data_IF_759167712462
#
_entry.id   IF_759167712462
#
_cell.length_a   1.000
_cell.length_b   1.000
_cell.length_c   1.000
_cell.angle_alpha   90.00
_cell.angle_beta   90.00
_cell.angle_gamma   90.00
#
_symmetry.space_group_name_H-M   'P 1'
#
loop_
_entity.id
_entity.type
_entity.pdbx_description
1 polymer ?
#
# COMPACT_ATOMS: atom_id res chain seq x y z
N UNK A 1 51.88 4.91 -16.00
CA UNK A 1 50.32 4.00 -16.23
C UNK A 1 49.54 5.11 -15.24
N UNK A 2 48.07 5.66 -16.07
CA UNK A 2 47.63 6.29 -15.18
C UNK A 2 46.35 5.86 -14.74
N UNK A 3 46.70 5.71 -13.47
CA UNK A 3 45.09 5.87 -12.87
C UNK A 3 43.61 6.11 -13.10
N UNK A 4 42.94 5.63 -14.12
CA UNK A 4 41.67 5.84 -14.09
C UNK A 4 41.04 5.64 -13.13
N UNK A 5 40.88 7.18 -12.16
CA UNK A 5 40.08 7.28 -11.14
C UNK A 5 38.35 6.77 -11.51
N UNK A 6 37.88 5.75 -11.92
CA UNK A 6 36.12 5.68 -12.05
C UNK A 6 35.12 6.94 -10.83
N UNK A 7 34.89 7.78 -11.87
CA UNK A 7 33.81 8.78 -11.45
C UNK A 7 33.29 7.83 -9.97
N UNK A 8 32.99 7.95 -9.02
CA UNK A 8 32.04 8.08 -8.28
C UNK A 8 30.32 8.57 -8.69
N UNK A 9 30.11 7.78 -9.17
CA UNK A 9 28.45 7.79 -9.67
C UNK A 9 27.74 7.86 -8.16
N UNK A 10 26.73 9.60 -8.11
CA UNK A 10 26.53 9.58 -7.09
C UNK A 10 25.15 8.75 -6.53
N UNK A 11 24.94 8.02 -5.92
CA UNK A 11 24.18 6.79 -5.78
C UNK A 11 22.55 7.22 -5.58
N UNK A 12 22.46 8.31 -5.90
CA UNK A 12 20.88 8.62 -5.51
C UNK A 12 20.67 9.18 -6.87
N UNK A 13 21.09 9.73 -8.26
CA UNK A 13 20.27 10.28 -9.47
C UNK A 13 19.81 9.31 -10.16
N UNK A 14 19.84 8.15 -9.94
CA UNK A 14 19.66 6.93 -11.40
C UNK A 14 18.78 5.55 -10.90
N UNK A 15 18.75 5.60 -9.50
CA UNK A 15 17.85 4.52 -8.66
C UNK A 15 16.44 4.22 -8.83
N UNK A 16 15.84 5.60 -9.65
CA UNK A 16 14.37 5.37 -10.37
C UNK A 16 14.28 5.82 -11.86
N UNK A 17 14.35 4.48 -12.06
CA UNK A 17 13.97 4.54 -13.67
C UNK A 17 14.85 4.95 -14.86
N UNK A 18 14.56 4.99 -16.22
CA UNK A 18 15.53 5.52 -16.82
C UNK A 18 15.36 7.39 -16.99
N UNK A 19 15.03 7.91 -16.40
CA UNK A 19 14.27 9.67 -16.63
C UNK A 19 14.07 9.85 -15.55
N UNK A 20 14.71 10.89 -14.86
CA UNK A 20 14.07 11.45 -13.74
C UNK A 20 13.49 12.43 -14.17
N UNK A 21 12.81 13.46 -13.10
CA UNK A 21 11.55 14.52 -13.41
C UNK A 21 12.60 15.37 -14.72
N UNK A 22 11.27 16.11 -15.31
CA UNK A 22 11.95 16.91 -16.30
C UNK A 22 10.80 18.39 -15.86
N UNK A 23 11.92 19.49 -16.14
CA UNK A 23 11.31 20.89 -15.63
C UNK A 23 9.83 21.01 -15.96
N UNK A 24 9.31 21.33 -15.19
CA UNK A 24 7.69 21.62 -14.62
C UNK A 24 6.61 20.21 -15.07
N UNK A 25 7.33 19.62 -14.46
CA UNK A 25 6.60 17.90 -14.38
C UNK A 25 6.50 18.91 -12.45
N UNK A 26 5.07 17.23 -11.77
CA UNK A 26 4.69 17.90 -10.65
C UNK A 26 6.19 16.79 -9.12
N UNK A 27 6.20 17.87 -8.41
CA UNK A 27 7.51 17.99 -7.91
C UNK A 27 7.32 16.67 -6.32
N UNK A 28 6.00 16.47 -6.63
CA UNK A 28 6.20 15.24 -5.61
C UNK A 28 6.15 15.70 -3.98
N UNK A 29 6.21 16.42 -3.85
CA UNK A 29 6.28 16.91 -2.52
C UNK A 29 5.34 18.97 -2.40
N UNK A 30 4.99 18.81 -1.17
CA UNK A 30 4.30 20.28 -0.93
C UNK A 30 5.43 21.03 -0.27
N UNK A 31 5.47 21.98 -0.64
CA UNK A 31 6.79 22.76 0.41
C UNK A 31 6.11 23.76 1.53
N UNK A 32 4.52 23.42 2.15
CA UNK A 32 4.27 23.79 3.70
C UNK A 32 2.93 22.98 3.83
N UNK A 33 3.03 21.78 3.89
CA UNK A 33 2.10 20.99 4.31
C UNK A 33 1.34 20.78 5.94
N UNK A 34 0.28 20.93 6.22
CA UNK A 34 -0.55 21.50 7.03
C UNK A 34 0.51 20.68 8.32
N UNK A 35 0.60 19.23 8.16
CA UNK A 35 1.17 18.55 9.54
C UNK A 35 2.08 17.80 8.66
N UNK A 36 2.57 16.59 9.53
CA UNK A 36 3.13 15.37 8.61
C UNK A 36 2.58 13.75 9.65
N UNK A 37 2.18 12.95 8.91
CA UNK A 37 2.41 11.54 9.28
C UNK A 37 3.39 10.95 9.32
N UNK A 38 3.07 10.00 10.55
CA UNK A 38 4.57 8.94 10.73
C UNK A 38 4.68 7.59 10.07
N UNK A 39 3.22 7.47 10.27
CA UNK A 39 2.73 5.81 9.39
C UNK A 39 1.05 5.59 9.04
N UNK A 40 0.90 4.71 8.48
CA UNK A 40 -0.32 4.15 8.79
C UNK A 40 -0.27 3.22 9.53
N UNK A 41 -1.61 3.65 10.91
CA UNK A 41 -2.16 3.40 11.74
C UNK A 41 -3.22 1.81 11.37
N UNK A 42 -3.79 2.35 11.01
CA UNK A 42 -5.08 0.81 10.64
C UNK A 42 -5.95 1.00 9.32
N UNK A 43 -6.67 -0.02 8.72
CA UNK A 43 -7.78 0.47 7.48
C UNK A 43 -9.13 -0.13 8.64
N UNK A 44 -10.28 0.58 7.74
CA UNK A 44 -11.69 -0.10 8.34
C UNK A 44 -12.36 -0.52 6.84
N UNK A 45 -13.02 -1.57 7.67
CA UNK A 45 -14.02 -2.39 6.44
C UNK A 45 -15.32 -2.71 7.39
N UNK A 46 -16.21 -2.76 6.30
CA UNK A 46 -17.56 -3.94 6.94
C UNK A 46 -17.47 -4.81 5.75
N UNK A 47 -17.90 -5.75 6.79
CA UNK A 47 -17.68 -7.24 6.39
C UNK A 47 -19.22 -7.97 6.77
N UNK A 48 -19.79 -8.23 5.73
CA UNK A 48 -21.30 -9.22 5.80
C UNK A 48 -21.05 -10.30 7.04
N UNK A 49 -19.78 -10.98 7.02
CA UNK A 49 -19.22 -12.19 8.20
C UNK A 49 -18.16 -11.97 8.54
N UNK A 50 -17.94 -11.66 10.04
CA UNK A 50 -17.43 -11.48 10.86
C UNK A 50 -16.23 -12.58 11.22
N UNK A 51 -16.95 -13.63 10.94
CA UNK A 51 -16.41 -15.14 11.59
C UNK A 51 -15.67 -15.52 10.20
N UNK A 52 -16.30 -15.69 9.31
CA UNK A 52 -15.75 -15.64 7.85
C UNK A 52 -13.95 -15.08 7.53
N UNK A 53 -14.33 -13.88 7.83
CA UNK A 53 -12.95 -12.96 7.89
C UNK A 53 -11.90 -13.44 9.11
N UNK A 54 -12.67 -13.69 9.45
CA UNK A 54 -11.45 -13.85 11.20
C UNK A 54 -10.80 -15.28 10.83
N UNK A 55 -11.79 -16.12 9.91
CA UNK A 55 -11.12 -17.41 9.94
C UNK A 55 -9.73 -17.31 8.24
N UNK A 56 -10.12 -16.46 7.54
CA UNK A 56 -9.40 -16.21 6.33
C UNK A 56 -8.20 -15.33 7.01
N UNK A 57 -8.23 -14.21 7.90
CA UNK A 57 -7.54 -13.07 8.91
C UNK A 57 -6.29 -14.32 9.38
N UNK A 58 -6.99 -15.24 10.31
CA UNK A 58 -5.91 -15.89 10.65
C UNK A 58 -5.13 -17.29 9.78
N UNK A 59 -5.70 -17.07 8.65
CA UNK A 59 -4.66 -18.08 8.02
C UNK A 59 -3.68 -17.26 6.71
N UNK A 60 -4.20 -15.88 6.96
CA UNK A 60 -3.47 -15.57 6.32
C UNK A 60 -2.03 -14.91 6.92
N UNK A 61 -2.40 -14.69 8.13
CA UNK A 61 -1.26 -14.68 9.30
C UNK A 61 -1.53 -13.87 10.47
N UNK A 62 -3.04 -13.03 10.46
CA UNK A 62 -2.80 -12.01 11.57
C UNK A 62 -3.49 -12.89 12.87
N UNK A 63 -2.93 -12.24 13.78
CA UNK A 63 -3.50 -12.38 15.10
C UNK A 63 -4.35 -11.39 15.39
N UNK A 64 -5.41 -11.96 16.34
CA UNK A 64 -6.49 -11.37 16.72
C UNK A 64 -6.35 -10.27 17.77
N UNK A 65 -6.51 -8.86 18.10
CA UNK A 65 -6.42 -8.14 19.33
C UNK A 65 -8.15 -7.68 19.82
N UNK A 66 -8.66 -7.36 19.42
CA UNK A 66 -10.08 -7.76 19.33
C UNK A 66 -11.13 -8.72 19.23
N UNK A 67 -11.92 -9.46 19.68
CA UNK A 67 -13.31 -9.56 19.02
C UNK A 67 -14.41 -9.58 19.55
N UNK A 68 -15.73 -9.32 19.22
CA UNK A 68 -16.80 -9.44 19.59
C UNK A 68 -17.87 -9.50 18.34
N UNK A 69 -19.34 -9.82 18.63
CA UNK A 69 -20.14 -9.97 17.53
C UNK A 69 -20.45 -8.58 16.48
N UNK A 70 -20.02 -7.11 16.83
CA UNK A 70 -20.18 -6.30 15.84
C UNK A 70 -18.96 -5.94 15.41
N UNK A 71 -17.75 -6.46 15.64
CA UNK A 71 -16.19 -5.53 15.12
C UNK A 71 -15.19 -7.07 15.60
N UNK A 72 -14.16 -6.90 14.76
CA UNK A 72 -13.07 -7.76 14.51
C UNK A 72 -11.65 -7.08 14.22
N UNK A 73 -10.96 -6.77 15.50
CA UNK A 73 -9.31 -5.75 15.21
C UNK A 73 -8.73 -7.26 14.83
N UNK A 74 -8.14 -7.00 13.49
CA UNK A 74 -6.89 -7.58 13.47
C UNK A 74 -5.39 -6.69 13.84
N UNK A 75 -4.25 -7.55 14.05
CA UNK A 75 -2.99 -7.21 14.28
C UNK A 75 -1.62 -8.24 14.10
N UNK A 76 -0.55 -7.23 13.55
CA UNK A 76 1.15 -7.94 13.17
C UNK A 76 1.37 -8.49 14.46
N UNK A 77 2.42 -8.90 14.18
CA UNK A 77 3.08 -9.57 15.46
C UNK A 77 4.16 -8.33 15.79
N UNK A 78 4.31 -7.38 15.08
CA UNK A 78 5.02 -6.16 16.24
C UNK A 78 4.19 -5.47 16.76
N UNK A 79 4.66 -4.43 18.38
CA UNK A 79 4.28 -3.71 18.87
C UNK A 79 3.64 -2.58 18.18
N UNK A 80 2.35 -2.17 18.45
CA UNK A 80 1.57 -1.13 18.33
C UNK A 80 0.09 -1.20 18.71
N UNK A 81 -0.72 -0.78 17.22
CA UNK A 81 -2.11 -0.91 17.07
C UNK A 81 -2.55 -2.16 16.49
N UNK A 82 -4.18 -2.09 16.37
CA UNK A 82 -4.34 -2.77 15.05
C UNK A 82 -4.07 -2.49 13.59
N UNK A 83 -4.05 -3.90 12.62
CA UNK A 83 -3.63 -2.87 11.21
C UNK A 83 -4.76 -2.93 10.78
N UNK A 84 -5.81 -3.62 10.71
CA UNK A 84 -7.07 -3.61 10.33
C UNK A 84 -8.86 -3.59 11.39
N UNK A 85 -9.13 -2.66 10.88
CA UNK A 85 -10.44 -2.88 11.67
C UNK A 85 -11.98 -3.41 11.00
N UNK A 86 -12.21 -4.60 11.53
CA UNK A 86 -13.42 -4.95 10.43
C UNK A 86 -14.71 -4.50 11.38
N UNK A 87 -15.72 -4.44 10.53
CA UNK A 87 -17.22 -3.79 11.33
C UNK A 87 -18.24 -4.82 10.74
N UNK A 88 -19.12 -5.41 11.39
CA UNK A 88 -20.30 -6.16 10.57
C UNK A 88 -21.07 -5.15 10.00
N UNK A 89 -21.51 -5.47 8.63
CA UNK A 89 -22.31 -4.76 7.46
C UNK A 89 -22.71 -5.47 6.78
N UNK A 90 -24.05 -4.48 5.84
CA UNK A 90 -24.68 -5.29 4.88
C UNK A 90 -24.13 -6.63 3.87
N UNK A 91 -23.12 -4.83 3.77
CA UNK A 91 -21.66 -5.68 2.07
C UNK A 91 -20.60 -5.32 2.38
N UNK A 92 -19.82 -5.98 2.40
CA UNK A 92 -18.11 -5.84 2.10
C UNK A 92 -18.30 -3.95 1.55
N UNK A 93 -17.31 -3.16 2.44
CA UNK A 93 -17.15 -1.86 2.18
C UNK A 93 -15.97 -1.31 2.72
N UNK A 94 -14.83 -1.02 2.15
CA UNK A 94 -14.11 -0.24 2.23
C UNK A 94 -14.17 1.45 3.00
N UNK A 95 -14.21 1.26 4.46
CA UNK A 95 -14.83 2.44 4.87
C UNK A 95 -14.00 3.86 5.22
N UNK A 96 -12.70 3.30 5.09
CA UNK A 96 -11.46 4.32 5.11
C UNK A 96 -10.12 3.97 6.17
N UNK A 97 -9.41 4.79 6.03
CA UNK A 97 -7.93 4.73 6.80
C UNK A 97 -7.39 5.60 8.31
N UNK A 98 -6.48 5.06 8.59
CA UNK A 98 -6.23 6.02 9.53
C UNK A 98 -4.69 6.32 9.59
N UNK A 99 -4.15 7.07 9.68
CA UNK A 99 -2.39 7.25 9.71
C UNK A 99 -2.10 7.81 11.56
N UNK A 100 -1.10 7.53 11.74
CA UNK A 100 -0.55 8.16 12.81
C UNK A 100 -0.04 9.53 12.80
N UNK A 101 -0.43 10.34 13.37
CA UNK A 101 0.85 11.44 13.16
C UNK A 101 2.05 11.79 13.09
N UNK A 102 2.93 12.52 13.22
CA UNK A 102 4.51 12.72 13.37
C UNK A 102 4.60 12.93 14.80
N UNK A 103 3.65 13.69 15.20
CA UNK A 103 3.36 15.12 16.65
C UNK A 103 2.30 15.13 16.99
N UNK A 104 1.90 14.56 18.49
CA UNK A 104 0.72 14.83 18.93
C UNK A 104 -0.26 15.96 18.88
N UNK A 105 0.56 17.23 18.59
CA UNK A 105 0.56 18.25 18.72
C UNK A 105 -0.30 18.41 16.77
N UNK A 106 0.02 17.37 16.10
CA UNK A 106 -0.18 17.64 15.14
C UNK A 106 -2.03 17.57 14.78
N UNK A 107 -2.16 16.27 15.11
CA UNK A 107 -4.03 16.35 15.64
C UNK A 107 -4.59 17.89 15.85
N UNK A 108 -4.00 18.55 16.71
CA UNK A 108 -4.68 19.55 16.88
C UNK A 108 -4.27 20.89 16.00
N UNK A 109 -3.34 21.03 15.61
CA UNK A 109 -2.95 21.71 14.37
C UNK A 109 -3.56 21.65 13.33
N UNK A 110 -4.21 20.05 12.81
CA UNK A 110 -5.14 19.76 11.69
C UNK A 110 -6.22 20.17 11.90
N UNK A 111 -7.06 20.03 13.59
CA UNK A 111 -8.22 20.41 13.49
C UNK A 111 -8.34 21.93 13.42
N UNK A 112 -7.86 22.85 14.21
CA UNK A 112 -7.66 24.29 14.17
C UNK A 112 -7.67 24.81 12.04
N UNK A 113 -6.62 24.19 11.20
CA UNK A 113 -6.56 24.38 10.25
C UNK A 113 -7.60 24.55 9.43
N UNK A 114 -8.31 22.97 9.81
CA UNK A 114 -9.60 22.51 8.65
C UNK A 114 -11.00 22.61 9.73
N UNK A 115 -11.01 23.51 11.04
CA UNK A 115 -12.26 23.58 11.17
C UNK A 115 -12.62 22.34 11.92
N UNK A 116 -12.00 20.86 12.01
CA UNK A 116 -12.75 19.68 12.13
C UNK A 116 -12.67 19.57 13.79
N UNK A 117 -13.40 19.35 14.60
CA UNK A 117 -13.01 18.69 15.78
C UNK A 117 -12.35 17.69 16.06
N UNK A 118 -11.48 17.61 17.20
CA UNK A 118 -10.54 16.36 17.43
C UNK A 118 -11.77 15.57 18.58
N UNK A 119 -12.06 14.35 18.22
CA UNK A 119 -12.91 13.65 18.77
C UNK A 119 -11.77 12.55 19.54
N UNK A 120 -12.63 12.07 20.63
CA UNK A 120 -12.31 10.55 21.69
C UNK A 120 -12.26 9.38 20.01
N UNK A 121 -11.41 8.49 20.51
CA UNK A 121 -11.45 6.98 19.46
C UNK A 121 -12.27 6.02 20.67
N UNK A 122 -12.50 4.90 20.30
CA UNK A 122 -13.10 4.06 21.26
C UNK A 122 -12.16 3.88 21.99
N UNK A 123 -12.54 3.27 23.26
CA UNK A 123 -11.21 2.90 24.27
C UNK A 123 -11.08 1.45 24.13
N UNK A 124 -11.18 1.09 22.98
CA UNK A 124 -10.68 -0.47 22.37
C UNK A 124 -9.06 -0.33 21.76
N UNK A 125 -8.88 1.29 21.27
CA UNK A 125 -8.21 1.11 20.54
C UNK A 125 -7.52 3.08 21.26
N UNK A 126 -8.07 3.42 22.12
CA UNK A 126 -7.43 5.11 22.43
C UNK A 126 -7.22 6.05 22.03
N UNK A 127 -6.84 7.21 22.77
CA UNK A 127 -6.27 8.13 22.12
C UNK A 127 -7.58 9.32 21.08
N UNK A 128 -7.40 9.66 20.16
CA UNK A 128 -7.96 11.04 19.73
C UNK A 128 -7.69 11.12 18.45
N UNK A 129 -8.37 11.92 17.62
CA UNK A 129 -8.89 11.41 16.26
C UNK A 129 -9.15 12.69 15.59
N UNK A 130 -8.95 13.56 14.43
CA UNK A 130 -9.67 14.27 13.34
C UNK A 130 -9.91 13.22 12.46
N UNK A 131 -11.00 13.52 11.75
CA UNK A 131 -11.62 12.37 10.48
C UNK A 131 -11.49 13.79 9.56
N UNK A 132 -10.94 13.28 8.24
CA UNK A 132 -11.29 13.96 7.15
C UNK A 132 -12.06 12.81 5.67
N UNK A 133 -12.33 13.57 4.98
CA UNK A 133 -12.80 13.26 3.58
C UNK A 133 -11.54 13.61 1.94
N UNK A 134 -11.49 13.06 1.89
CA UNK A 134 -10.17 13.06 0.95
C UNK A 134 -11.01 13.40 -0.51
N UNK A 135 -10.29 14.24 -1.39
CA UNK A 135 -11.25 14.17 -2.51
C UNK A 135 -11.80 13.54 -3.29
N UNK A 136 -11.58 11.92 -3.22
CA UNK A 136 -12.13 10.96 -3.96
C UNK A 136 -13.65 10.24 -2.98
N UNK A 137 -13.62 11.15 -1.64
CA UNK A 137 -14.75 10.45 -0.62
C UNK A 137 -14.45 9.53 0.20
N UNK A 138 -13.29 8.88 0.42
CA UNK A 138 -12.69 8.25 1.41
C UNK A 138 -12.36 9.02 2.76
N UNK A 139 -12.78 8.18 3.71
CA UNK A 139 -12.42 9.00 5.07
C UNK A 139 -11.18 8.62 5.56
N UNK A 140 -10.71 9.86 6.14
CA UNK A 140 -8.83 9.97 6.30
C UNK A 140 -8.94 10.16 8.07
N UNK A 141 -8.67 9.48 9.07
CA UNK A 141 -8.40 9.72 10.01
C UNK A 141 -6.96 10.47 10.31
N UNK A 142 -6.58 11.02 10.82
CA UNK A 142 -5.03 11.72 11.85
C UNK A 142 -5.46 11.20 13.16
N UNK A 143 -4.49 10.27 13.74
CA UNK A 143 -4.55 9.88 15.39
C UNK A 143 -3.22 10.07 16.41
N UNK A 144 -3.64 9.79 17.47
CA UNK A 144 -2.41 10.32 18.47
C UNK A 144 -2.98 10.00 19.53
N UNK A 145 -1.66 9.43 20.89
CA UNK A 145 -2.65 8.76 21.97
C UNK A 145 -2.89 7.37 22.18
N UNK A 146 -2.68 6.20 20.96
CA UNK A 146 -3.70 5.52 21.07
C UNK A 146 -2.33 4.35 22.67
N UNK A 147 -3.83 2.84 22.19
CA UNK A 147 -3.27 2.56 23.32
C UNK A 147 -1.86 1.22 22.36
N UNK A 148 -0.82 0.98 23.19
CA UNK A 148 0.30 -0.10 22.68
C UNK A 148 0.07 -1.48 23.02
N UNK A 149 -0.87 -2.26 21.95
CA UNK A 149 -0.36 -3.71 22.33
C UNK A 149 1.07 -3.91 22.36
N UNK A 150 1.19 -5.38 23.19
CA UNK A 150 2.79 -5.85 23.21
C UNK A 150 2.89 -6.59 22.13
N UNK A 151 3.96 -6.93 21.72
CA UNK A 151 4.40 -7.61 20.76
C UNK A 151 4.16 -9.10 20.81
N UNK A 152 4.08 -9.80 19.60
CA UNK A 152 3.83 -11.01 19.63
C UNK A 152 4.86 -12.49 19.14
N UNK A 153 5.26 -13.25 19.20
CA UNK A 153 5.42 -14.06 19.09
C UNK A 153 6.04 -13.63 17.03
N UNK A 154 7.41 -13.57 16.83
CA UNK A 154 7.74 -12.93 15.18
C UNK A 154 7.50 -14.41 14.56
N UNK A 155 7.56 -14.96 13.19
CA UNK A 155 8.32 -15.64 12.52
C UNK A 155 9.71 -15.55 12.10
N UNK A 156 10.67 -15.94 12.77
CA UNK A 156 11.90 -15.75 12.65
C UNK A 156 12.46 -15.87 10.54
N UNK A 157 13.11 -14.80 10.32
CA UNK A 157 13.53 -15.45 8.64
C UNK A 157 14.46 -16.08 8.80
N UNK A 158 14.80 -16.67 7.87
CA UNK A 158 15.33 -17.79 7.68
C UNK A 158 16.65 -17.50 7.45
N UNK A 159 17.86 -18.11 7.91
CA UNK A 159 19.45 -17.91 7.58
C UNK A 159 19.32 -18.87 6.49
N UNK A 160 20.07 -18.01 4.68
CA UNK A 160 20.37 -18.44 4.16
C UNK A 160 21.89 -18.46 3.85
N UNK A 161 22.55 -19.29 2.80
CA UNK A 161 23.83 -19.16 2.38
C UNK A 161 23.49 -18.36 1.16
N UNK A 162 24.27 -17.18 1.19
CA UNK A 162 24.13 -16.15 0.09
C UNK A 162 25.60 -16.12 -0.08
N UNK A 163 26.31 -16.21 -1.61
CA UNK A 163 27.18 -15.53 -2.16
C UNK A 163 28.52 -17.17 -1.42
N UNK A 164 29.25 -16.26 -1.19
CA UNK A 164 30.30 -17.38 -0.55
C UNK A 164 30.76 -17.04 0.82
N UNK A 165 29.23 -16.85 1.66
CA UNK A 165 29.04 -16.99 3.02
C UNK A 165 28.41 -17.97 2.85
N UNK A 166 28.74 -19.07 4.01
CA UNK A 166 28.21 -20.35 4.65
C UNK A 166 28.03 -19.77 6.24
N UNK A 167 26.35 -19.36 6.15
CA UNK A 167 25.59 -19.15 6.90
C UNK A 167 25.38 -20.26 8.03
N UNK A 168 24.79 -21.51 6.84
CA UNK A 168 24.54 -22.69 7.89
C UNK A 168 25.25 -23.71 6.88
N UNK A 169 25.85 -24.55 8.33
CA UNK A 169 26.88 -25.44 8.31
C UNK A 169 26.12 -26.77 8.90
N UNK A 170 26.07 -28.31 7.93
CA UNK A 170 25.32 -29.07 8.82
C UNK A 170 23.68 -29.07 8.88
N UNK A 171 23.05 -27.86 8.35
CA UNK A 171 21.59 -28.08 8.89
C UNK A 171 21.04 -27.78 7.78
N UNK A 172 19.61 -28.31 7.47
CA UNK A 172 18.98 -28.24 6.34
C UNK A 172 17.81 -26.93 6.06
N UNK A 173 16.99 -26.62 5.42
CA UNK A 173 15.97 -25.80 5.55
C UNK A 173 14.77 -26.44 4.89
N UNK A 174 13.56 -25.99 5.85
CA UNK A 174 12.37 -26.60 5.22
C UNK A 174 11.70 -25.99 6.06
N UNK A 175 11.04 -24.83 5.43
CA UNK A 175 10.57 -23.98 6.00
C UNK A 175 8.71 -24.56 6.17
N UNK A 176 8.17 -24.77 7.20
CA UNK A 176 6.89 -24.87 7.72
C UNK A 176 5.80 -24.75 7.04
N UNK A 177 4.86 -24.97 6.19
CA UNK A 177 3.58 -25.05 5.47
C UNK A 177 2.82 -24.02 6.64
N UNK A 178 2.76 -23.05 7.31
CA UNK A 178 2.00 -22.51 8.11
C UNK A 178 1.71 -20.94 7.52
N UNK A 179 0.53 -20.54 8.68
CA UNK A 179 -0.04 -18.95 8.32
C UNK A 179 1.63 -18.26 8.51
N UNK A 180 2.15 -17.34 7.07
CA UNK A 180 2.96 -15.98 7.10
C UNK A 180 2.56 -15.52 8.03
N UNK A 181 3.42 -14.96 9.11
CA UNK A 181 3.05 -14.31 10.06
C UNK A 181 3.08 -12.78 9.49
N UNK A 182 2.14 -12.35 9.91
CA UNK A 182 1.66 -10.46 9.51
C UNK A 182 2.73 -9.84 10.59
N UNK A 183 3.81 -9.48 10.21
CA UNK A 183 4.50 -8.27 11.10
C UNK A 183 4.03 -7.07 11.70
N UNK A 184 3.05 -6.24 10.34
CA UNK A 184 2.49 -4.97 10.26
C UNK A 184 1.42 -4.50 8.98
N UNK A 185 1.10 -3.46 8.99
CA UNK A 185 0.42 -3.25 7.57
C UNK A 185 1.92 -2.24 7.33
N UNK A 186 1.56 -2.34 5.93
CA UNK A 186 2.85 -1.66 4.98
C UNK A 186 1.85 -0.66 4.47
N UNK A 187 1.06 -0.70 3.81
CA UNK A 187 0.62 -0.08 3.19
C UNK A 187 -0.85 -0.25 2.49
N UNK A 188 -1.73 1.15 1.73
CA UNK A 188 -2.81 0.84 0.63
C UNK A 188 -2.92 1.70 -0.21
N UNK A 189 -3.41 0.89 -1.50
CA UNK A 189 -3.34 1.24 -2.87
C UNK A 189 -5.16 1.72 -2.77
N UNK A 190 -5.60 2.73 -3.60
CA UNK A 190 -6.43 3.52 -4.16
C UNK A 190 -6.45 3.80 -5.25
N UNK A 191 -7.43 3.78 -6.16
CA UNK A 191 -7.72 3.84 -7.10
C UNK A 191 -9.36 5.80 -6.84
N UNK A 192 -8.93 6.50 -7.82
CA UNK A 192 -9.55 7.77 -7.68
C UNK A 192 -10.21 8.70 -9.16
N UNK A 193 -10.97 8.54 -9.70
CA UNK A 193 -11.23 9.59 -10.80
C UNK A 193 -11.12 10.91 -10.38
N UNK A 194 -10.16 11.46 -9.19
CA UNK A 194 -9.51 12.91 -9.36
C UNK A 194 -8.33 13.15 -8.63
N UNK A 195 -7.35 11.84 -9.57
CA UNK A 195 -6.56 11.30 -8.66
C UNK A 195 -5.38 12.40 -8.51
N UNK A 196 -4.90 13.83 -9.38
CA UNK A 196 -4.02 14.95 -9.19
C UNK A 196 -4.64 15.77 -7.63
N UNK A 197 -6.25 15.67 -8.02
CA UNK A 197 -6.28 16.19 -6.78
C UNK A 197 -6.21 15.98 -5.25
N UNK A 198 -6.35 14.84 -5.61
CA UNK A 198 -5.89 13.67 -4.23
C UNK A 198 -4.99 13.34 -3.98
N UNK A 199 -4.31 13.21 -4.81
CA UNK A 199 -2.69 13.73 -4.77
C UNK A 199 -2.36 14.22 -3.78
N UNK A 200 -2.34 15.51 -4.49
CA UNK A 200 -2.10 17.05 -3.94
C UNK A 200 -2.75 17.54 -2.46
N UNK A 201 -3.97 16.56 -2.07
CA UNK A 201 -4.55 16.96 -1.21
C UNK A 201 -3.55 16.13 0.06
N UNK A 202 -3.56 14.87 -0.29
CA UNK A 202 -2.40 14.15 0.71
C UNK A 202 -0.75 14.72 0.84
N UNK A 203 -0.01 15.38 -0.17
CA UNK A 203 0.86 15.77 0.14
C UNK A 203 0.74 17.38 0.54
N UNK A 204 -0.54 18.05 0.83
CA UNK A 204 -0.59 19.40 1.28
C UNK A 204 -0.93 19.39 2.90
N UNK A 205 -1.80 18.17 3.37
CA UNK A 205 -2.84 18.07 4.02
C UNK A 205 -1.66 17.43 5.07
N UNK A 206 -0.86 16.26 4.86
CA UNK A 206 -0.09 15.56 5.20
C UNK A 206 1.04 15.06 5.45
N UNK A 207 1.70 16.13 4.41
CA UNK A 207 3.21 16.41 4.54
C UNK A 207 3.98 15.40 4.07
N UNK A 208 2.64 13.98 2.77
CA UNK A 208 3.65 13.02 2.38
C UNK A 208 4.01 13.12 1.25
N UNK A 209 5.56 12.04 0.67
CA UNK A 209 6.27 12.67 -0.78
C UNK A 209 6.26 11.77 -1.29
N UNK A 210 5.94 11.81 -2.49
CA UNK A 210 6.14 10.56 -3.87
C UNK A 210 7.77 10.56 -4.02
N UNK A 211 7.78 8.69 -3.98
CA UNK A 211 8.90 7.82 -4.43
C UNK A 211 9.15 7.64 -5.44
N UNK A 212 7.74 7.29 -6.22
CA UNK A 212 7.51 7.28 -7.63
C UNK A 212 6.17 7.96 -8.26
N UNK A 213 6.50 8.04 -9.74
CA UNK A 213 5.46 8.50 -10.88
C UNK A 213 5.60 7.66 -11.40
N UNK A 214 4.61 7.28 -11.79
CA UNK A 214 3.80 6.16 -13.43
C UNK A 214 2.81 7.20 -14.29
N UNK A 215 3.33 7.07 -15.51
CA UNK A 215 2.05 8.10 -16.36
C UNK A 215 2.11 6.62 -17.63
N UNK A 216 0.92 7.05 -18.33
CA UNK A 216 0.63 5.89 -19.48
C UNK A 216 1.28 6.27 -20.53
N UNK A 217 1.63 5.14 -20.90
CA UNK A 217 2.49 5.36 -22.20
C UNK A 217 2.22 6.36 -23.48
N UNK A 218 2.79 7.15 -23.87
CA UNK A 218 2.69 8.17 -24.68
C UNK A 218 1.91 8.83 -23.93
N UNK A 219 1.84 9.13 -23.01
CA UNK A 219 0.96 10.07 -21.86
C UNK A 219 2.00 11.27 -20.65
N UNK A 220 3.42 11.04 -21.39
CA UNK A 220 4.06 11.57 -19.95
C UNK A 220 3.92 13.07 -19.87
N UNK A 221 3.55 14.43 -21.04
CA UNK A 221 3.06 15.36 -20.72
C UNK A 221 1.48 15.73 -20.66
N UNK A 222 1.07 14.46 -19.99
CA UNK A 222 -0.16 15.05 -19.39
C UNK A 222 -0.04 14.55 -18.23
N UNK A 223 1.16 14.56 -17.06
CA UNK A 223 1.18 14.31 -16.04
C UNK A 223 1.17 12.53 -15.48
N UNK A 224 1.28 12.32 -14.23
CA UNK A 224 1.23 11.06 -13.83
C UNK A 224 0.35 10.26 -13.69
N UNK A 225 -0.31 9.26 -13.63
CA UNK A 225 -1.58 8.71 -13.36
C UNK A 225 -1.57 7.87 -12.55
N UNK A 226 -0.10 7.50 -11.71
CA UNK A 226 -0.09 6.75 -10.86
C UNK A 226 0.81 7.28 -9.73
N UNK A 227 1.10 7.08 -8.61
CA UNK A 227 1.73 7.46 -7.67
C UNK A 227 1.99 6.28 -6.58
N UNK A 228 3.09 6.15 -5.29
CA UNK A 228 3.89 5.98 -4.94
C UNK A 228 4.33 6.90 -3.91
N UNK A 229 3.84 6.86 -2.98
CA UNK A 229 3.93 8.03 -1.79
C UNK A 229 3.88 7.09 -0.47
N UNK A 230 5.20 7.66 -0.07
CA UNK A 230 6.07 7.67 1.22
C UNK A 230 5.29 8.80 2.47
N UNK A 231 5.70 8.25 3.66
CA UNK A 231 5.36 9.32 4.73
C UNK A 231 6.43 10.12 5.04
N UNK A 232 6.91 11.83 4.43
CA UNK A 232 7.92 11.99 5.09
C UNK A 232 8.62 12.22 6.51
N UNK A 233 9.58 11.46 6.68
CA UNK A 233 10.21 11.64 8.30
C UNK A 233 11.55 12.02 8.74
N UNK A 234 12.13 12.94 7.52
CA UNK A 234 13.23 13.83 7.41
C UNK A 234 14.19 13.02 6.60
N UNK A 235 15.39 13.23 7.72
CA UNK A 235 16.22 11.96 7.20
C UNK A 235 16.04 10.80 7.80
N UNK A 236 14.76 10.26 8.64
CA UNK A 236 14.69 8.77 9.20
C UNK A 236 14.09 8.07 7.83
N UNK A 237 14.76 6.89 7.19
CA UNK A 237 13.91 6.30 6.36
C UNK A 237 12.20 5.97 6.43
N UNK A 238 11.62 5.80 5.54
CA UNK A 238 9.77 5.35 5.33
C UNK A 238 10.15 4.50 4.53
N UNK A 239 8.97 3.60 4.67
CA UNK A 239 8.60 2.56 3.18
C UNK A 239 8.71 3.38 2.12
N UNK A 240 9.29 2.35 1.10
CA UNK A 240 9.32 3.27 0.04
C UNK A 240 7.86 3.89 -0.46
N UNK A 241 6.22 3.48 0.15
CA UNK A 241 5.28 3.72 0.02
C UNK A 241 4.31 3.30 1.15
N UNK A 242 3.60 3.98 1.75
CA UNK A 242 2.69 3.77 2.78
C UNK A 242 1.43 3.77 2.02
N UNK A 243 1.12 4.80 0.74
CA UNK A 243 -0.55 4.92 0.30
C UNK A 243 0.18 4.95 -1.40
N UNK A 244 -0.09 4.02 -2.25
CA UNK A 244 -0.21 4.37 -3.55
C UNK A 244 -1.70 4.97 -4.47
N UNK A 245 -1.63 5.59 -5.11
CA UNK A 245 -2.93 6.52 -5.55
C UNK A 245 -2.62 6.32 -6.91
N UNK A 246 -4.06 5.39 -7.71
CA UNK A 246 -3.97 5.19 -9.28
C UNK A 246 -5.04 6.06 -9.65
N UNK A 247 -5.00 6.76 -11.34
CA UNK A 247 -6.06 6.59 -12.00
C UNK A 247 -7.31 5.84 -12.24
N UNK A 248 -8.38 6.32 -12.30
CA UNK A 248 -8.98 4.86 -13.13
C UNK A 248 -10.84 5.70 -12.95
N UNK A 249 -11.25 4.56 -13.62
CA UNK A 249 -12.59 5.22 -13.75
C UNK A 249 -13.70 4.96 -12.27
N UNK A 250 -13.43 4.69 -11.29
CA UNK A 250 -13.87 4.93 -9.98
C UNK A 250 -13.25 4.80 -8.67
N UNK A 251 -14.04 5.55 -7.90
CA UNK A 251 -13.25 5.89 -6.44
C UNK A 251 -13.45 4.32 -5.47
N UNK A 252 -12.20 3.91 -5.40
CA UNK A 252 -12.36 2.39 -4.76
C UNK A 252 -10.96 2.22 -3.87
N UNK A 253 -11.18 0.97 -3.00
CA UNK A 253 -9.96 0.06 -2.62
C UNK A 253 -9.30 -0.50 -4.06
N UNK A 254 -7.80 -0.82 -3.84
CA UNK A 254 -7.26 -1.84 -4.81
C UNK A 254 -7.30 -3.18 -4.39
N UNK A 255 -6.04 -2.77 -3.39
CA UNK A 255 -5.61 -3.68 -2.42
C UNK A 255 -4.53 -3.29 -1.01
N UNK A 256 -4.30 -3.75 -0.27
CA UNK A 256 -3.38 -3.65 0.84
C UNK A 256 -2.42 -4.68 1.13
N UNK A 257 -2.00 -4.21 1.72
CA UNK A 257 -0.34 -5.03 1.96
C UNK A 257 0.63 -5.21 3.41
N UNK A 258 0.73 -6.46 3.79
CA UNK A 258 1.36 -6.92 5.01
C UNK A 258 2.57 -7.38 5.10
N UNK A 259 3.17 -7.11 5.59
CA UNK A 259 4.92 -6.95 6.03
C UNK A 259 5.01 -8.57 6.77
N UNK A 260 5.88 -9.34 5.91
CA UNK A 260 5.76 -10.71 6.46
C UNK A 260 7.76 -11.04 6.30
N UNK A 261 8.18 -12.24 6.97
CA UNK A 261 9.55 -11.96 7.61
C UNK A 261 10.54 -12.12 6.06
N UNK A 262 10.51 -13.08 5.33
CA UNK A 262 11.01 -13.23 3.88
C UNK A 262 10.22 -13.77 3.00
N UNK A 263 11.10 -14.65 1.70
CA UNK A 263 10.81 -14.92 0.74
C UNK A 263 9.82 -16.71 1.16
N UNK A 264 10.79 -17.22 2.21
CA UNK A 264 10.24 -18.43 2.60
C UNK A 264 9.65 -18.43 3.24
N UNK A 265 8.89 -17.86 4.17
CA UNK A 265 7.77 -17.60 5.20
C UNK A 265 6.68 -17.28 4.08
N UNK A 266 6.65 -16.10 2.83
CA UNK A 266 5.61 -16.09 2.06
C UNK A 266 5.65 -16.98 1.10
N UNK A 267 6.52 -17.96 0.79
CA UNK A 267 6.04 -19.03 -0.58
C UNK A 267 5.53 -20.23 0.38
N UNK A 268 5.94 -20.64 1.70
CA UNK A 268 5.54 -21.85 2.38
C UNK A 268 4.13 -20.96 3.01
N UNK A 269 4.05 -19.96 3.34
CA UNK A 269 2.50 -19.71 3.61
C UNK A 269 1.80 -19.50 2.81
N UNK A 270 2.01 -19.15 1.59
CA UNK A 270 1.07 -18.63 -0.07
C UNK A 270 0.79 -20.15 -0.56
N UNK A 271 1.52 -21.56 0.53
CA UNK A 271 1.02 -23.28 -0.03
C UNK A 271 0.11 -23.35 0.64
N UNK A 272 0.27 -22.98 2.23
CA UNK A 272 -0.80 -23.30 3.42
C UNK A 272 -1.70 -22.62 3.20
N UNK A 273 -1.70 -21.39 2.08
CA UNK A 273 -3.52 -20.95 1.88
C UNK A 273 -4.11 -22.04 0.54
N UNK A 274 -3.35 -22.09 -0.22
CA UNK A 274 -3.86 -23.40 -1.21
C UNK A 274 -4.41 -24.39 -0.73
N UNK A 275 -3.40 -24.95 0.08
CA UNK A 275 -4.11 -26.25 0.57
C UNK A 275 -5.50 -26.15 1.78
N UNK A 276 -5.64 -25.04 2.12
CA UNK A 276 -6.86 -24.32 2.33
C UNK A 276 -8.15 -23.84 1.41
N UNK A 277 -7.97 -24.07 0.01
CA UNK A 277 -8.69 -23.72 -0.70
C UNK A 277 -8.95 -21.80 -0.96
N UNK A 278 -8.24 -21.54 -0.34
CA UNK A 278 -7.91 -19.69 -0.39
C UNK A 278 -7.18 -19.84 -1.93
N UNK A 279 -7.56 -18.45 -2.72
CA UNK A 279 -7.14 -17.69 -4.59
C UNK A 279 -6.01 -17.11 -3.80
N UNK A 280 -5.22 -17.31 -5.00
CA UNK A 280 -3.67 -16.57 -5.37
C UNK A 280 -3.97 -15.50 -6.29
N UNK A 281 -4.43 -14.50 -6.31
CA UNK A 281 -4.66 -13.86 -7.49
C UNK A 281 -3.41 -13.13 -8.22
N UNK A 282 -1.97 -13.04 -8.20
CA UNK A 282 -1.09 -13.21 -8.38
C UNK A 282 0.82 -13.02 -7.31
N UNK A 283 1.36 -13.90 -8.29
CA UNK A 283 2.62 -13.90 -7.53
C UNK A 283 3.12 -15.24 -7.31
N UNK A 284 3.80 -15.65 -6.58
CA UNK A 284 4.78 -14.94 -5.80
C UNK A 284 5.90 -14.34 -7.09
N UNK A 285 6.08 -12.85 -6.80
CA UNK A 285 7.01 -11.81 -7.75
C UNK A 285 7.89 -11.11 -6.88
N UNK A 286 8.52 -10.04 -7.27
CA UNK A 286 9.38 -9.02 -6.94
C UNK A 286 8.68 -7.76 -8.10
N UNK A 287 8.08 -6.59 -6.95
CA UNK A 287 8.11 -5.86 -7.75
C UNK A 287 9.20 -4.58 -8.63
N UNK A 288 9.13 -3.98 -9.24
CA UNK A 288 10.18 -3.02 -9.91
C UNK A 288 10.06 -1.46 -8.94
N UNK A 289 8.77 -1.29 -8.64
CA UNK A 289 8.91 0.36 -7.73
C UNK A 289 9.04 -0.25 -6.34
N UNK A 290 9.80 0.02 -5.54
CA UNK A 290 10.13 -0.17 -4.14
C UNK A 290 10.38 -1.82 -4.13
N UNK A 291 11.08 -1.99 -4.81
CA UNK A 291 11.73 -3.42 -5.16
C UNK A 291 11.18 -4.78 -4.20
N UNK A 292 9.94 -4.44 -3.76
CA UNK A 292 9.00 -5.60 -2.32
C UNK A 292 9.02 -6.80 -3.03
N UNK A 293 8.99 -7.56 -2.44
CA UNK A 293 8.51 -9.18 -2.99
C UNK A 293 6.86 -9.02 -2.70
N UNK A 294 6.64 -9.85 -3.23
CA UNK A 294 4.58 -10.14 -3.27
C UNK A 294 4.10 -11.25 -3.66
N UNK A 295 3.23 -11.06 -3.09
CA UNK A 295 1.86 -12.50 -2.79
C UNK A 295 0.88 -11.82 -2.78
N UNK A 296 -0.69 -11.88 -3.33
CA UNK A 296 -1.22 -11.49 -3.83
C UNK A 296 -2.50 -12.32 -3.55
N UNK A 297 -3.36 -12.67 -2.60
CA UNK A 297 -4.48 -13.05 -2.49
C UNK A 297 -5.96 -12.34 -2.16
N UNK A 298 -7.32 -13.23 -2.33
CA UNK A 298 -8.22 -12.68 -2.44
C UNK A 298 -9.10 -13.24 -1.38
N UNK A 299 -9.45 -12.18 -0.18
CA UNK A 299 -10.40 -12.94 0.87
C UNK A 299 -11.85 -13.21 0.54
N UNK A 300 -12.43 -13.97 1.24
CA UNK A 300 -13.68 -14.68 0.84
C UNK A 300 -14.75 -13.75 0.39
N UNK A 301 -14.36 -12.32 0.57
CA UNK A 301 -15.35 -11.49 0.20
C UNK A 301 -14.85 -11.02 -1.08
N UNK A 302 -13.68 -11.06 -1.65
CA UNK A 302 -13.30 -10.58 -2.69
C UNK A 302 -11.92 -9.06 -2.87
N UNK A 303 -11.65 -9.14 -1.58
CA UNK A 303 -11.07 -8.01 -1.17
C UNK A 303 -9.54 -8.30 -1.38
N UNK A 304 -8.38 -7.64 -1.95
CA UNK A 304 -7.52 -8.47 -3.23
C UNK A 304 -6.68 -8.06 -1.17
N UNK A 305 -5.51 -8.83 -1.10
CA UNK A 305 -4.74 -8.55 -0.35
C UNK A 305 -3.34 -8.90 -0.04
N UNK A 306 -2.05 -8.66 0.34
CA UNK A 306 -0.98 -8.77 -0.34
C UNK A 306 -0.17 -8.95 1.01
N UNK A 307 0.77 -10.13 0.75
CA UNK A 307 2.24 -10.26 1.61
C UNK A 307 3.19 -9.81 0.95
N UNK A 308 3.86 -8.70 1.66
CA UNK A 308 4.87 -8.34 1.06
C UNK A 308 6.42 -8.59 1.77
N UNK A 309 7.76 -8.61 1.55
CA UNK A 309 8.86 -8.58 2.16
C UNK A 309 9.81 -8.02 1.21
N UNK A 310 11.19 -7.22 1.98
CA UNK A 310 12.17 -6.98 1.16
C UNK A 310 11.76 -5.42 0.24
N UNK A 311 11.02 -4.76 1.20
CA UNK A 311 10.93 -3.39 0.19
C UNK A 311 11.74 -2.61 0.77
N UNK A 312 12.16 -1.41 -0.33
CA UNK A 312 12.80 -0.05 -0.51
C UNK A 312 12.37 0.74 0.94
N UNK A 313 13.78 1.24 1.83
CA UNK A 313 13.21 2.55 2.86
C UNK A 313 14.41 4.11 2.25
N UNK A 314 13.73 4.66 2.26
CA UNK A 314 14.26 5.91 1.52
C UNK A 314 13.70 7.03 2.56
N UNK A 315 14.73 8.03 2.85
CA UNK A 315 14.56 9.24 3.53
C UNK A 315 13.46 10.53 2.53
N UNK A 316 14.12 11.61 3.08
CA UNK A 316 13.35 12.63 2.19
C UNK A 316 14.22 13.25 1.28
N UNK A 317 15.27 12.94 1.04
CA UNK A 317 16.42 13.28 0.34
C UNK A 317 16.27 13.06 -1.40
N UNK A 318 15.79 11.90 -1.11
CA UNK A 318 15.79 10.82 -2.94
C UNK A 318 14.30 11.44 -3.69
N UNK A 319 14.37 12.05 -4.99
CA UNK A 319 13.59 12.61 -5.64
C UNK A 319 12.60 11.83 -6.18
N UNK A 320 11.62 12.15 -6.59
CA UNK A 320 10.40 10.71 -7.55
C UNK A 320 11.30 10.67 -8.63
N UNK A 321 11.17 8.81 -8.90
CA UNK A 321 10.99 8.47 -9.86
C UNK A 321 10.43 8.85 -11.13
N UNK A 322 10.71 8.66 -12.24
CA UNK A 322 9.21 8.82 -13.27
C UNK A 322 8.95 7.42 -14.19
N UNK A 323 8.44 6.46 -14.73
CA UNK A 323 8.75 5.70 -15.24
C UNK A 323 6.76 5.23 -16.00
N UNK A 324 7.08 4.85 -17.56
CA UNK A 324 5.92 4.09 -17.90
C UNK A 324 4.95 2.92 -16.88
N UNK A 325 3.50 3.35 -17.11
CA UNK A 325 2.65 2.25 -16.42
C UNK A 325 2.74 1.38 -17.30
N UNK A 326 2.89 0.10 -17.12
CA UNK A 326 2.72 -1.07 -18.09
C UNK A 326 2.54 -2.05 -17.05
N UNK A 327 1.51 -3.05 -17.50
CA UNK A 327 1.89 -4.41 -17.11
C UNK A 327 2.90 -5.24 -16.72
N UNK A 328 3.39 -5.41 -17.70
CA UNK A 328 5.15 -5.82 -17.77
C UNK A 328 6.01 -5.02 -16.79
N UNK A 329 5.79 -3.90 -16.39
CA UNK A 329 6.46 -2.30 -15.72
C UNK A 329 6.30 -3.15 -14.46
N UNK A 330 5.17 -3.81 -13.61
CA UNK A 330 4.90 -4.29 -12.34
C UNK A 330 5.96 -5.15 -11.36
N UNK A 331 6.49 -5.82 -12.47
CA UNK A 331 7.49 -6.77 -11.48
C UNK A 331 8.76 -6.90 -12.62
N UNK A 332 9.80 -7.11 -11.92
CA UNK A 332 11.15 -7.70 -12.05
C UNK A 332 11.27 -8.93 -12.34
N UNK A 333 10.61 -9.76 -11.66
CA UNK A 333 10.22 -10.88 -12.16
C UNK A 333 9.18 -11.48 -11.50
N UNK A 334 8.38 -12.32 -11.89
CA UNK A 334 7.36 -13.31 -11.51
C UNK A 334 6.88 -14.29 -12.45
N UNK A 335 5.49 -14.21 -12.29
CA UNK A 335 4.82 -14.58 -13.88
C UNK A 335 3.45 -13.64 -14.18
N UNK A 336 3.49 -13.42 -15.10
CA UNK A 336 2.93 -12.49 -15.65
C UNK A 336 1.49 -12.12 -14.89
N UNK A 337 1.10 -10.73 -14.69
CA UNK A 337 0.08 -10.18 -13.81
C UNK A 337 -1.08 -10.93 -14.26
N UNK A 338 -1.85 -11.39 -13.14
CA UNK A 338 -3.16 -11.99 -13.76
C UNK A 338 -4.62 -11.28 -14.34
N UNK A 339 -5.23 -11.83 -15.26
CA UNK A 339 -6.84 -11.06 -15.54
C UNK A 339 -7.64 -11.01 -14.32
N UNK A 340 -7.11 -11.15 -12.66
CA UNK A 340 -8.05 -11.07 -12.13
C UNK A 340 -7.37 -9.78 -11.09
N UNK A 341 -6.21 -9.84 -11.31
CA UNK A 341 -5.07 -8.93 -10.76
C UNK A 341 -5.21 -7.31 -11.09
N UNK A 342 -5.55 -7.88 -12.64
CA UNK A 342 -5.48 -6.46 -13.70
C UNK A 342 -7.28 -5.77 -13.75
N UNK A 343 -7.77 -6.95 -12.94
CA UNK A 343 -9.32 -6.47 -12.70
C UNK A 343 -10.19 -6.37 -14.56
N UNK A 344 -9.41 -7.60 -15.03
CA UNK A 344 -9.81 -7.80 -16.24
C UNK A 344 -10.72 -8.63 -16.64
N UNK A 345 -11.34 -9.69 -15.49
CA UNK A 345 -12.14 -10.36 -15.54
C UNK A 345 -13.48 -10.28 -16.38
N UNK A 346 -14.21 -11.09 -17.13
CA UNK A 346 -15.29 -11.27 -17.56
C UNK A 346 -16.71 -10.75 -16.39
N UNK A 347 -16.35 -11.01 -15.25
CA UNK A 347 -16.96 -10.67 -13.89
C UNK A 347 -17.15 -9.22 -13.90
N UNK A 348 -15.96 -8.35 -14.00
CA UNK A 348 -15.65 -7.47 -13.61
C UNK A 348 -16.62 -6.27 -14.18
N UNK A 349 -16.14 -6.78 -15.96
CA UNK A 349 -16.81 -6.34 -16.86
C UNK A 349 -17.12 -5.36 -17.06
N UNK A 350 -18.88 -5.78 -16.32
CA UNK A 350 -19.88 -4.73 -16.18
C UNK A 350 -19.61 -3.93 -15.80
N UNK A 351 -19.50 -3.86 -14.65
CA UNK A 351 -19.04 -3.02 -13.40
C UNK A 351 -18.23 -2.12 -14.35
N UNK A 352 -17.07 -2.47 -14.60
CA UNK A 352 -15.68 -1.48 -15.50
C UNK A 352 -16.48 -0.49 -16.47
N UNK A 353 -17.36 -1.27 -17.46
CA UNK A 353 -17.60 -0.43 -18.34
C UNK A 353 -18.83 0.81 -17.94
N UNK A 354 -19.66 0.50 -16.76
CA UNK A 354 -20.78 1.22 -16.13
C UNK A 354 -19.86 2.48 -15.52
N UNK A 355 -18.82 2.32 -15.07
CA UNK A 355 -17.79 3.03 -14.24
C UNK A 355 -17.34 3.75 -14.69
N UNK A 356 -16.63 3.29 -16.36
CA UNK A 356 -15.79 4.31 -17.22
C UNK A 356 -16.86 5.15 -18.09
N UNK A 357 -18.09 4.39 -18.22
CA UNK A 357 -19.48 5.58 -18.81
C UNK A 357 -19.60 6.79 -17.90
N UNK A 358 -19.99 6.57 -16.75
CA UNK A 358 -20.17 7.36 -15.48
C UNK A 358 -18.76 8.26 -14.83
N UNK A 359 -17.70 7.64 -15.31
CA UNK A 359 -16.53 9.01 -15.51
C UNK A 359 -16.61 9.86 -16.53
N UNK A 360 -16.46 9.17 -17.79
CA UNK A 360 -16.69 10.19 -18.53
C UNK A 360 -17.58 11.39 -18.83
N UNK A 361 -18.58 11.15 -17.65
CA UNK A 361 -19.75 12.09 -17.82
C UNK A 361 -19.64 13.38 -16.77
N UNK A 362 -18.68 12.79 -15.48
CA UNK A 362 -18.47 13.49 -14.22
C UNK A 362 -17.38 14.46 -14.57
N UNK A 363 -17.17 15.51 -13.60
CA UNK A 363 -16.60 16.69 -13.33
C UNK A 363 -15.24 16.10 -12.78
N UNK A 364 -14.43 15.41 -13.55
CA UNK A 364 -13.02 14.60 -13.16
C UNK A 364 -11.45 14.42 -14.05
N UNK A 365 -10.87 13.41 -14.04
CA UNK A 365 -9.65 13.77 -14.76
C UNK A 365 -9.74 12.05 -15.92
N UNK A 366 -10.96 12.09 -15.72
CA UNK A 366 -11.42 10.65 -17.06
C UNK A 366 -11.99 11.46 -18.48
N UNK A 367 -10.73 11.33 -19.40
CA UNK A 367 -11.32 10.78 -20.53
C UNK A 367 -11.15 10.26 -21.59
N UNK A 368 -11.66 10.34 -22.75
CA UNK A 368 -11.48 8.59 -23.47
C UNK A 368 -10.02 8.53 -23.86
N UNK A 369 -8.84 9.52 -23.66
CA UNK A 369 -7.58 9.47 -24.34
C UNK A 369 -6.81 8.82 -23.23
N UNK A 370 -7.15 9.31 -21.38
CA UNK A 370 -7.21 8.58 -20.33
C UNK A 370 -7.68 7.23 -20.72
N UNK A 371 -8.81 6.28 -20.76
CA UNK A 371 -9.14 5.57 -20.57
C UNK A 371 -8.48 4.40 -21.64
N UNK A 372 -8.01 5.13 -22.99
CA UNK A 372 -6.99 4.65 -23.93
C UNK A 372 -5.97 4.33 -23.52
N UNK A 373 -5.28 5.14 -22.77
CA UNK A 373 -4.25 4.47 -21.06
C UNK A 373 -4.32 3.53 -20.50
N UNK A 374 -5.17 3.85 -19.84
CA UNK A 374 -5.52 2.89 -18.89
C UNK A 374 -5.92 1.46 -19.54
N UNK A 375 -6.30 1.02 -20.47
CA UNK A 375 -6.93 -0.03 -21.28
C UNK A 375 -5.72 -0.41 -21.93
N UNK A 376 -4.43 0.35 -22.43
CA UNK A 376 -3.10 -0.32 -22.85
C UNK A 376 -2.33 -0.66 -22.15
N UNK A 377 -2.12 -0.61 -20.63
CA UNK A 377 -1.73 -1.13 -19.25
C UNK A 377 -2.33 -2.43 -19.31
N UNK A 378 -3.49 -2.56 -19.31
CA UNK A 378 -3.59 -4.05 -19.32
C UNK A 378 -3.66 -4.90 -19.85
N UNK A 379 -2.94 -4.59 -21.34
CA UNK A 379 -2.50 -5.20 -22.81
C UNK A 379 -1.22 -4.95 -22.98
N UNK A 380 0.04 -4.55 -21.81
CA UNK A 380 1.43 -4.09 -22.26
C UNK A 380 2.22 -5.02 -21.06
#
# INVERSE_FOLDING_TARGET
MTDVVTPVVDGHKNLHGERGALRGEHPGRSGDPIIRVADIAWLEFDKPDLMRAEAFARAFGFGIALRDPAQLHLRGTKAGGPCVILRRGQRMRFSGLAFRAAEEIDVLRLADKTGVPVHRLPESVGGVAVQLTDPSGVAVKVVTGLHELPAQPDQPPQVSNVGSVDGRINATVRPPRVPARVQRLGHVVLQSTTYLRTLNWYLDTFGMIVSDFLFFPGQRARGPAMSFIRCDRGATPADHHTLALALGPANRYVHSAYEVSDLDALAAGGEYLKDRGYYRSWGIGRHIQGSQLFDYWRDPDGFLVEHFADGDMFDNTLEPGWSPFTASGLAQWGPPATRDFLDASPRAARHQVTAMLTALRGDNEIDLNRLIGLLKVATS
#
